data_IF_926126456073
#
_entry.id   IF_926126456073
#
_cell.length_a   1.000
_cell.length_b   1.000
_cell.length_c   1.000
_cell.angle_alpha   90.00
_cell.angle_beta   90.00
_cell.angle_gamma   90.00
#
_symmetry.space_group_name_H-M   'P 1'
#
loop_
_entity.id
_entity.type
_entity.pdbx_description
1 polymer ?
#
# COMPACT_ATOMS: atom_id res chain seq x y z
N UNK A 1 -51.96 53.93 -44.14
CA UNK A 1 -51.68 52.55 -44.66
C UNK A 1 -50.06 52.08 -44.16
N UNK A 2 -49.93 51.84 -43.27
CA UNK A 2 -48.55 51.57 -43.13
C UNK A 2 -48.05 49.99 -42.91
N UNK A 3 -47.24 49.98 -43.89
CA UNK A 3 -46.66 48.21 -44.13
C UNK A 3 -45.78 48.25 -43.08
N UNK A 4 -45.91 47.07 -42.31
CA UNK A 4 -44.93 46.74 -41.43
C UNK A 4 -44.05 45.25 -42.11
N UNK A 5 -42.63 45.91 -42.36
CA UNK A 5 -41.54 44.79 -42.88
C UNK A 5 -41.25 43.67 -41.34
N UNK A 6 -41.07 42.38 -41.61
CA UNK A 6 -40.54 41.91 -40.61
C UNK A 6 -39.03 41.77 -40.40
N UNK A 7 -38.29 42.15 -39.50
CA UNK A 7 -36.87 42.01 -39.38
C UNK A 7 -36.76 40.23 -38.91
N UNK A 8 -35.53 39.99 -39.70
CA UNK A 8 -34.99 38.76 -39.43
C UNK A 8 -34.56 38.69 -37.90
N UNK A 9 -34.90 37.33 -37.53
CA UNK A 9 -34.50 36.49 -36.11
C UNK A 9 -33.01 36.63 -36.29
N UNK A 10 -32.17 37.76 -34.89
CA UNK A 10 -30.83 37.47 -35.55
C UNK A 10 -30.26 36.24 -34.73
N UNK A 11 -29.52 35.69 -35.53
CA UNK A 11 -28.95 33.89 -34.96
C UNK A 11 -27.49 34.32 -34.32
N UNK A 12 -27.24 35.41 -33.50
CA UNK A 12 -26.04 35.68 -32.92
C UNK A 12 -25.55 34.94 -31.45
N UNK A 13 -26.90 34.68 -30.70
CA UNK A 13 -27.20 33.88 -29.54
C UNK A 13 -26.56 32.85 -29.03
N UNK A 14 -26.32 31.97 -30.34
CA UNK A 14 -26.16 30.30 -30.45
C UNK A 14 -24.32 30.52 -29.98
N UNK A 15 -23.83 31.42 -30.78
CA UNK A 15 -22.29 31.43 -30.99
C UNK A 15 -21.86 31.68 -29.41
N UNK A 16 -21.97 32.34 -28.44
CA UNK A 16 -21.93 32.73 -27.17
C UNK A 16 -22.24 31.30 -26.27
N UNK A 17 -23.01 30.81 -26.04
CA UNK A 17 -23.15 29.78 -25.49
C UNK A 17 -22.58 28.72 -25.79
N UNK A 18 -22.02 28.63 -26.73
CA UNK A 18 -21.22 27.62 -27.57
C UNK A 18 -19.92 27.91 -26.94
N UNK A 19 -19.28 29.55 -27.31
CA UNK A 19 -18.22 29.89 -26.65
C UNK A 19 -17.85 29.92 -25.25
N UNK A 20 -18.73 29.87 -23.93
CA UNK A 20 -18.95 28.92 -22.87
C UNK A 20 -18.78 27.65 -22.55
N UNK A 21 -19.22 27.05 -23.17
CA UNK A 21 -19.09 25.40 -23.38
C UNK A 21 -17.36 25.11 -23.68
N UNK A 22 -17.28 25.73 -24.52
CA UNK A 22 -15.71 25.08 -24.41
C UNK A 22 -14.60 25.50 -23.55
N UNK A 23 -15.02 26.96 -22.40
CA UNK A 23 -14.56 27.25 -21.77
C UNK A 23 -14.18 25.61 -20.63
N UNK A 24 -15.25 24.96 -20.13
CA UNK A 24 -15.97 24.01 -19.75
C UNK A 24 -15.23 22.56 -19.27
N UNK A 25 -14.93 22.46 -21.29
CA UNK A 25 -13.95 21.56 -21.59
C UNK A 25 -12.53 20.88 -21.01
N UNK A 26 -12.24 22.69 -21.04
CA UNK A 26 -10.65 22.45 -20.92
C UNK A 26 -10.25 21.99 -19.51
N UNK A 27 -10.59 22.52 -18.41
CA UNK A 27 -10.70 21.69 -17.00
C UNK A 27 -10.57 20.15 -17.04
N UNK A 28 -11.52 19.48 -17.53
CA UNK A 28 -12.14 18.11 -17.75
C UNK A 28 -10.78 17.18 -18.11
N UNK A 29 -10.72 17.69 -19.72
CA UNK A 29 -9.22 16.86 -20.12
C UNK A 29 -8.36 16.86 -19.45
N UNK A 30 -7.66 17.98 -18.05
CA UNK A 30 -6.50 18.12 -17.75
C UNK A 30 -6.42 17.17 -16.35
N UNK A 31 -7.67 16.92 -16.49
CA UNK A 31 -7.69 15.78 -14.65
C UNK A 31 -7.37 14.31 -15.24
N UNK A 32 -8.10 14.42 -16.35
CA UNK A 32 -7.88 12.62 -17.01
C UNK A 32 -6.38 12.37 -17.25
N UNK A 33 -5.63 13.16 -16.98
CA UNK A 33 -4.56 13.12 -17.39
C UNK A 33 -3.54 13.22 -16.17
N UNK A 34 -3.69 14.06 -15.04
CA UNK A 34 -3.49 13.69 -13.84
C UNK A 34 -3.57 12.31 -13.40
N UNK A 35 -4.91 11.71 -13.91
CA UNK A 35 -4.95 10.73 -13.73
C UNK A 35 -4.41 9.25 -14.36
N UNK A 36 -3.87 9.64 -15.38
CA UNK A 36 -2.76 8.56 -16.17
C UNK A 36 -1.44 8.73 -15.34
N UNK A 37 -0.62 9.63 -14.94
CA UNK A 37 0.49 9.91 -14.62
C UNK A 37 0.86 9.33 -13.25
N UNK A 38 -0.33 8.83 -12.44
CA UNK A 38 0.19 8.11 -11.15
C UNK A 38 -0.33 6.78 -11.09
N UNK A 39 -0.91 6.49 -12.13
CA UNK A 39 -1.09 5.07 -12.68
C UNK A 39 -0.38 3.60 -12.11
N UNK A 40 1.03 3.91 -11.82
CA UNK A 40 1.74 2.60 -11.30
C UNK A 40 2.94 3.19 -10.57
N UNK A 41 2.88 4.05 -9.71
CA UNK A 41 4.27 3.43 -9.02
C UNK A 41 4.76 1.72 -8.78
N UNK A 42 5.65 1.56 -9.08
CA UNK A 42 6.26 0.13 -8.98
C UNK A 42 5.40 -0.38 -7.32
N UNK A 43 4.29 -0.57 -7.29
CA UNK A 43 4.02 -1.43 -6.01
C UNK A 43 5.21 -2.65 -6.12
N UNK A 44 5.66 -2.66 -4.79
CA UNK A 44 6.47 -3.70 -4.66
C UNK A 44 5.91 -5.04 -4.60
N UNK A 45 5.99 -5.78 -5.11
CA UNK A 45 5.07 -6.90 -6.14
C UNK A 45 4.59 -7.53 -4.70
N UNK A 46 5.81 -7.20 -3.64
CA UNK A 46 5.44 -7.89 -2.67
C UNK A 46 5.50 -7.48 -1.58
N UNK A 47 5.10 -7.20 -0.73
CA UNK A 47 5.33 -6.70 1.13
C UNK A 47 5.38 -7.40 2.01
N UNK A 48 5.78 -7.91 2.73
CA UNK A 48 5.93 -8.52 3.85
C UNK A 48 5.98 -7.70 5.33
N UNK A 49 4.95 -7.74 6.09
CA UNK A 49 5.10 -7.24 7.14
C UNK A 49 5.12 -7.67 8.51
N UNK A 50 5.99 -7.55 9.53
CA UNK A 50 5.77 -8.39 10.45
C UNK A 50 5.49 -7.31 11.58
N UNK A 51 4.16 -7.64 12.34
CA UNK A 51 3.54 -6.79 13.11
C UNK A 51 3.75 -7.12 14.38
N UNK A 52 4.40 -5.58 15.05
CA UNK A 52 4.56 -5.56 16.52
C UNK A 52 3.40 -5.46 17.28
N UNK A 53 3.13 -6.57 17.50
CA UNK A 53 1.87 -7.23 18.57
C UNK A 53 2.45 -7.51 20.51
N UNK A 54 3.32 -6.99 20.66
CA UNK A 54 3.64 -7.33 21.37
C UNK A 54 4.25 -9.11 21.72
N UNK A 55 3.85 -9.93 22.80
CA UNK A 55 4.05 -11.41 22.75
C UNK A 55 3.02 -11.82 21.94
N UNK A 56 3.55 -12.96 20.69
CA UNK A 56 2.66 -13.34 19.76
C UNK A 56 3.26 -13.75 18.20
N UNK A 57 2.48 -14.00 17.41
CA UNK A 57 2.85 -13.73 15.67
C UNK A 57 1.87 -13.27 14.85
N UNK A 58 1.82 -12.41 13.96
CA UNK A 58 1.02 -12.04 13.24
C UNK A 58 2.27 -11.13 11.93
N UNK A 59 2.12 -11.84 10.59
CA UNK A 59 2.54 -11.50 9.33
C UNK A 59 1.67 -11.06 8.73
N UNK A 60 1.91 -9.75 8.04
CA UNK A 60 0.75 -9.21 7.18
C UNK A 60 1.42 -9.58 5.57
N UNK A 61 1.15 -10.15 4.85
CA UNK A 61 1.60 -10.31 3.42
C UNK A 61 0.52 -9.61 2.45
N UNK A 62 1.15 -8.82 1.54
CA UNK A 62 0.59 -7.89 0.25
C UNK A 62 1.41 -8.66 -0.37
N UNK A 63 0.76 -8.95 -1.44
CA UNK A 63 1.03 -9.92 -3.02
C UNK A 63 -0.06 -9.41 -4.55
N UNK A 64 0.41 -8.29 -5.08
CA UNK A 64 -0.44 -7.34 -5.82
C UNK A 64 -1.72 -6.49 -5.08
N UNK A 65 -2.70 -6.84 -5.21
CA UNK A 65 -4.31 -6.63 -4.84
C UNK A 65 -4.70 -7.35 -3.93
N UNK A 66 -3.94 -8.54 -3.53
CA UNK A 66 -4.11 -9.35 -2.40
C UNK A 66 -3.59 -9.34 -1.26
N UNK A 67 -4.27 -9.62 -0.19
CA UNK A 67 -4.03 -9.59 1.40
C UNK A 67 -3.77 -10.72 2.26
N UNK A 68 -3.38 -11.15 2.62
CA UNK A 68 -3.34 -12.67 2.95
C UNK A 68 -2.16 -12.43 5.22
N UNK A 69 -2.47 -12.83 5.80
CA UNK A 69 -2.03 -12.79 7.03
C UNK A 69 -2.01 -14.12 7.91
N UNK A 70 -0.58 -14.36 8.26
CA UNK A 70 -0.33 -15.49 8.62
C UNK A 70 -0.07 -15.56 10.23
N UNK A 71 -0.92 -16.72 11.02
CA UNK A 71 -1.24 -16.37 12.41
C UNK A 71 -1.90 -14.78 12.75
N UNK A 72 -2.45 -14.42 13.88
CA UNK A 72 -3.55 -13.64 14.57
C UNK A 72 -3.09 -13.02 15.73
N UNK A 73 -1.86 -13.40 15.86
CA UNK A 73 -1.71 -13.09 17.55
C UNK A 73 -2.75 -13.61 18.69
N UNK A 74 -2.19 -13.24 19.91
CA UNK A 74 -3.59 -13.50 20.96
C UNK A 74 -4.78 -12.24 21.16
N UNK A 75 -5.69 -12.67 21.25
CA UNK A 75 -7.01 -11.66 21.18
C UNK A 75 -7.02 -10.52 22.03
N UNK A 76 -6.05 -10.30 22.67
CA UNK A 76 -6.01 -8.68 23.28
C UNK A 76 -4.91 -7.99 22.30
N UNK A 77 -4.43 -8.63 21.49
CA UNK A 77 -3.30 -8.05 20.12
C UNK A 77 -4.70 -7.17 19.08
N UNK A 78 -5.71 -7.67 18.76
CA UNK A 78 -6.38 -7.70 17.54
C UNK A 78 -6.67 -6.18 17.19
N UNK A 79 -6.70 -5.34 18.32
CA UNK A 79 -6.48 -3.95 17.82
C UNK A 79 -5.58 -3.32 16.98
N UNK A 80 -3.90 -3.48 17.53
CA UNK A 80 -2.62 -3.65 16.77
C UNK A 80 -3.00 -4.02 15.53
N UNK A 81 -3.31 -5.27 15.02
CA UNK A 81 -3.49 -5.95 14.03
C UNK A 81 -4.48 -5.09 13.00
N UNK A 82 -5.81 -4.85 13.42
CA UNK A 82 -6.92 -4.01 12.87
C UNK A 82 -6.10 -2.63 12.48
N UNK A 83 -5.25 -2.00 13.34
CA UNK A 83 -4.68 -0.81 13.51
C UNK A 83 -3.59 -0.82 11.84
N UNK A 84 -2.89 -2.09 11.71
CA UNK A 84 -1.92 -2.19 10.82
C UNK A 84 -2.66 -2.11 9.82
N UNK A 85 -3.15 -2.94 9.94
CA UNK A 85 -4.60 -3.62 8.31
C UNK A 85 -4.81 -1.53 8.12
N UNK A 86 -5.54 -1.06 8.60
CA UNK A 86 -6.03 0.40 8.51
C UNK A 86 -5.15 1.14 8.24
N UNK A 87 -3.81 1.26 8.26
CA UNK A 87 -3.10 2.15 8.07
C UNK A 87 -2.37 1.46 6.52
N UNK A 88 -2.53 0.36 6.69
CA UNK A 88 -2.22 -0.08 4.88
C UNK A 88 -3.52 0.08 3.98
N UNK A 89 -4.60 0.50 4.67
CA UNK A 89 -5.59 0.49 3.60
C UNK A 89 -6.63 -0.88 3.19
N UNK A 90 -6.41 -1.70 3.82
CA UNK A 90 -6.52 -2.90 3.94
C UNK A 90 -8.33 -3.01 4.39
N UNK A 91 -9.22 -3.24 3.47
CA UNK A 91 -10.45 -3.68 3.33
C UNK A 91 -11.28 -4.71 3.29
N UNK A 92 -10.12 -5.71 3.09
CA UNK A 92 -10.82 -7.40 2.90
C UNK A 92 -9.24 -7.92 2.83
N UNK A 93 -9.28 -9.91 3.91
CA UNK A 93 -8.18 -10.11 3.56
C UNK A 93 -8.35 -11.59 2.45
N UNK A 94 -7.60 -11.65 2.14
CA UNK A 94 -7.58 -12.49 0.84
C UNK A 94 -7.60 -14.21 1.20
N UNK A 95 -6.70 -14.01 2.50
CA UNK A 95 -6.87 -15.22 3.17
C UNK A 95 -5.89 -14.98 4.63
N UNK A 96 -6.39 -16.35 5.69
CA UNK A 96 -5.33 -16.07 6.98
C UNK A 96 -5.10 -17.59 6.81
N UNK A 97 -4.02 -17.68 7.06
CA UNK A 97 -2.98 -19.05 7.35
C UNK A 97 -2.64 -19.29 8.87
N UNK A 98 -3.59 -19.90 9.48
CA UNK A 98 -3.13 -20.12 10.59
C UNK A 98 -1.99 -21.46 11.01
N UNK A 99 -0.93 -21.43 11.46
CA UNK A 99 0.25 -22.20 11.88
C UNK A 99 -0.03 -23.22 12.80
N UNK A 100 -0.63 -23.10 13.71
CA UNK A 100 -1.75 -23.71 15.07
C UNK A 100 -2.38 -23.23 15.61
N UNK A 101 -3.04 -23.70 16.84
CA UNK A 101 -4.09 -23.11 17.44
C UNK A 101 -3.81 -22.78 19.03
N UNK A 102 -2.10 -22.25 19.12
CA UNK A 102 -2.06 -21.53 20.37
C UNK A 102 -2.74 -20.10 20.29
N UNK A 103 -3.18 -19.47 21.64
CA UNK A 103 -3.62 -18.17 21.95
C UNK A 103 -2.63 -17.24 21.16
N UNK A 104 -1.41 -16.90 21.17
CA UNK A 104 -0.17 -16.35 20.49
C UNK A 104 -0.23 -16.23 19.16
N UNK A 105 -0.85 -17.58 18.34
CA UNK A 105 -1.25 -17.29 16.90
C UNK A 105 -2.63 -17.04 16.27
N UNK A 106 -3.53 -18.24 17.06
CA UNK A 106 -4.94 -17.95 16.40
C UNK A 106 -6.11 -17.13 17.52
N UNK A 107 -5.35 -16.68 18.98
CA UNK A 107 -6.43 -16.35 19.42
C UNK A 107 -7.21 -14.65 18.81
N UNK A 108 -6.82 -13.98 18.36
CA UNK A 108 -7.13 -13.05 17.48
C UNK A 108 -8.14 -12.99 16.20
N UNK A 109 -8.16 -14.61 15.55
CA UNK A 109 -8.72 -14.85 14.39
C UNK A 109 -10.40 -14.61 14.87
N UNK A 110 -11.31 -15.25 15.57
CA UNK A 110 -12.66 -14.73 15.66
C UNK A 110 -13.01 -13.09 15.81
N UNK A 111 -12.30 -12.74 16.74
CA UNK A 111 -12.61 -10.35 16.35
C UNK A 111 -12.02 -10.29 15.80
N UNK A 112 -10.88 -10.71 14.48
CA UNK A 112 -10.43 -10.33 13.53
C UNK A 112 -11.79 -10.19 12.22
N UNK A 113 -11.93 -11.33 12.20
CA UNK A 113 -12.76 -11.93 10.80
C UNK A 113 -13.71 -11.49 11.21
N UNK A 114 -14.91 -11.29 12.40
CA UNK A 114 -15.87 -10.19 12.53
C UNK A 114 -15.71 -8.91 12.20
N UNK A 115 -14.55 -8.40 12.22
CA UNK A 115 -14.72 -6.86 11.87
C UNK A 115 -14.17 -6.80 10.48
N UNK A 116 -12.92 -7.32 9.98
CA UNK A 116 -12.62 -7.27 8.69
C UNK A 116 -13.52 -8.71 7.94
N UNK A 117 -13.33 -8.04 6.53
CA UNK A 117 -13.99 -9.24 5.28
C UNK A 117 -13.07 -10.25 5.42
N UNK A 118 -12.99 -11.42 5.16
CA UNK A 118 -11.87 -12.64 5.35
C UNK A 118 -12.63 -13.93 4.18
N UNK A 119 -11.54 -13.99 3.34
CA UNK A 119 -12.41 -15.11 2.32
C UNK A 119 -12.18 -16.26 2.63
N UNK A 120 -10.86 -16.42 3.47
CA UNK A 120 -11.32 -18.37 3.24
C UNK A 120 -9.96 -18.24 4.59
N UNK A 121 -9.97 -18.80 5.88
CA UNK A 121 -9.01 -19.42 6.52
C UNK A 121 -8.86 -20.70 6.52
N UNK A 122 -7.32 -20.85 6.36
CA UNK A 122 -6.60 -22.01 5.93
C UNK A 122 -6.12 -22.19 7.33
N UNK A 123 -6.12 -23.63 7.67
CA UNK A 123 -5.74 -24.13 9.00
C UNK A 123 -5.57 -25.93 8.80
N UNK A 124 -4.93 -26.47 10.12
CA UNK A 124 -5.21 -27.46 10.19
C UNK A 124 -6.11 -28.22 11.65
N UNK A 125 -6.84 -29.18 11.18
CA UNK A 125 -7.72 -29.72 12.58
C UNK A 125 -7.15 -30.31 13.18
N UNK A 126 -6.02 -31.23 12.80
CA UNK A 126 -5.32 -32.25 13.42
C UNK A 126 -4.52 -31.69 14.94
N UNK A 127 -4.89 -30.61 14.81
CA UNK A 127 -4.03 -29.50 15.83
C UNK A 127 -5.31 -29.53 17.12
N UNK A 128 -5.79 -30.07 18.06
CA UNK A 128 -6.84 -29.80 19.26
C UNK A 128 -6.43 -28.59 19.39
N UNK A 129 -7.17 -27.83 19.31
CA UNK A 129 -7.48 -26.22 19.76
C UNK A 129 -7.67 -26.33 21.95
N UNK A 130 -7.20 -25.43 22.06
CA UNK A 130 -7.66 -25.87 23.59
C UNK A 130 -8.88 -25.13 23.66
N UNK A 131 -9.89 -25.50 24.83
CA UNK A 131 -11.51 -25.86 24.74
C UNK A 131 -11.62 -24.46 24.73
N UNK A 132 -11.04 -23.25 25.01
CA UNK A 132 -11.31 -21.78 24.64
C UNK A 132 -11.63 -21.67 23.18
N UNK A 133 -10.66 -22.06 22.42
CA UNK A 133 -10.66 -21.96 21.07
C UNK A 133 -11.40 -22.73 20.14
N UNK A 134 -11.86 -23.68 20.73
CA UNK A 134 -12.88 -24.39 19.99
C UNK A 134 -14.08 -23.95 19.56
N UNK A 135 -14.92 -22.90 20.69
CA UNK A 135 -15.64 -22.27 20.80
C UNK A 135 -15.89 -21.15 20.10
N UNK A 136 -14.38 -20.54 20.01
CA UNK A 136 -13.90 -19.36 18.97
C UNK A 136 -13.96 -19.81 17.38
N UNK A 137 -13.23 -20.97 17.32
CA UNK A 137 -13.33 -21.80 15.70
C UNK A 137 -14.63 -21.56 15.29
N UNK A 138 -15.27 -22.23 15.93
CA UNK A 138 -16.89 -23.22 15.30
C UNK A 138 -17.94 -21.78 15.11
N UNK A 139 -17.30 -20.76 16.01
CA UNK A 139 -18.67 -19.13 15.56
C UNK A 139 -17.04 -18.92 14.17
N UNK A 140 -16.50 -18.85 14.34
CA UNK A 140 -15.79 -18.55 13.09
C UNK A 140 -15.87 -18.95 11.78
N UNK A 141 -16.32 -20.27 11.53
CA UNK A 141 -16.98 -21.03 10.74
C UNK A 141 -17.97 -20.22 10.25
N UNK A 142 -19.06 -19.56 10.73
CA UNK A 142 -19.94 -19.18 10.45
C UNK A 142 -19.71 -17.43 9.69
N UNK A 143 -18.70 -16.98 9.79
CA UNK A 143 -18.35 -16.06 8.76
C UNK A 143 -17.49 -16.03 8.24
N UNK A 144 -17.13 -17.03 7.40
CA UNK A 144 -15.97 -17.29 6.49
C UNK A 144 -15.63 -19.06 5.93
N UNK A 145 -15.52 -19.21 5.12
CA UNK A 145 -14.53 -20.97 4.67
C UNK A 145 -13.59 -21.11 5.35
N UNK A 146 -13.54 -22.17 5.63
CA UNK A 146 -12.50 -22.66 6.46
C UNK A 146 -11.65 -24.07 5.33
N UNK A 147 -10.09 -24.58 5.26
CA UNK A 147 -9.96 -24.81 3.93
C UNK A 147 -8.66 -25.77 5.06
N UNK A 148 -8.81 -26.78 4.97
CA UNK A 148 -7.66 -27.78 5.57
C UNK A 148 -6.33 -27.49 4.98
N UNK A 149 -5.33 -27.94 5.26
CA UNK A 149 -4.08 -27.27 4.84
C UNK A 149 -3.17 -28.44 5.36
N UNK A 150 -3.38 -29.28 4.22
CA UNK A 150 -2.03 -30.77 4.37
C UNK A 150 -0.74 -30.40 4.55
N UNK A 151 -0.06 -30.87 5.27
CA UNK A 151 1.81 -30.79 4.49
C UNK A 151 1.95 -31.07 3.09
N UNK A 152 3.13 -30.18 2.76
CA UNK A 152 3.74 -30.27 1.45
C UNK A 152 2.62 -29.80 0.16
N UNK A 153 1.51 -28.80 0.92
CA UNK A 153 0.62 -28.35 0.03
C UNK A 153 1.30 -27.27 -0.47
N UNK A 154 1.11 -26.88 -1.93
CA UNK A 154 1.71 -25.99 -2.32
C UNK A 154 0.63 -24.72 -3.28
N UNK A 155 0.48 -23.77 -2.48
CA UNK A 155 -0.59 -22.61 -3.26
C UNK A 155 0.05 -21.34 -3.99
N UNK A 156 -0.35 -20.86 -4.98
CA UNK A 156 -0.33 -19.89 -5.45
C UNK A 156 -0.79 -18.45 -4.87
N UNK A 157 -0.37 -17.66 -4.14
CA UNK A 157 -0.47 -16.40 -3.58
C UNK A 157 -0.46 -15.23 -5.01
N UNK A 158 -1.53 -14.76 -5.58
CA UNK A 158 -1.19 -14.22 -6.90
C UNK A 158 -1.12 -14.75 -7.93
N UNK A 159 0.07 -14.19 -9.14
CA UNK A 159 0.45 -14.31 -9.88
C UNK A 159 1.58 -15.09 -9.86
N UNK A 160 2.68 -15.05 -9.53
CA UNK A 160 4.30 -14.58 -9.17
C UNK A 160 4.78 -15.12 -7.44
N UNK A 161 3.93 -15.45 -6.62
CA UNK A 161 3.98 -15.68 -4.78
C UNK A 161 3.89 -17.24 -5.05
N UNK A 162 4.55 -17.97 -4.72
CA UNK A 162 4.55 -19.29 -3.58
C UNK A 162 4.29 -19.80 -2.52
N UNK A 163 3.31 -20.26 -1.75
CA UNK A 163 3.27 -20.89 -0.92
C UNK A 163 3.70 -22.21 -0.62
N UNK A 164 4.44 -22.82 0.21
CA UNK A 164 4.29 -23.89 0.48
C UNK A 164 4.23 -24.88 2.03
N UNK A 165 3.72 -25.28 2.40
CA UNK A 165 3.49 -25.77 4.05
C UNK A 165 4.59 -26.71 3.53
N UNK A 166 5.31 -26.88 4.22
CA UNK A 166 6.63 -27.91 4.62
C UNK A 166 5.83 -29.05 5.16
N UNK A 167 7.17 -30.11 4.92
CA UNK A 167 6.51 -31.48 5.11
C UNK A 167 6.09 -31.72 7.16
N UNK A 168 5.22 -32.32 7.56
CA UNK A 168 5.39 -32.25 8.93
C UNK A 168 3.97 -33.91 8.63
N UNK A 169 4.81 -34.67 10.50
CA UNK A 169 4.58 -35.76 10.70
C UNK A 169 2.88 -35.02 11.57
N UNK A 170 2.98 -34.31 11.82
CA UNK A 170 1.70 -34.13 13.02
C UNK A 170 1.32 -35.29 14.13
N UNK A 171 2.61 -35.52 14.73
CA UNK A 171 2.36 -36.60 15.49
C UNK A 171 3.12 -36.63 16.53
N UNK A 172 3.50 -34.98 16.73
CA UNK A 172 4.52 -34.84 18.45
C UNK A 172 3.68 -34.42 19.67
N UNK A 173 4.47 -35.39 20.36
CA UNK A 173 3.29 -35.18 21.72
C UNK A 173 3.44 -33.17 22.10
N UNK A 174 4.62 -32.85 21.41
CA UNK A 174 4.49 -31.59 21.79
C UNK A 174 3.62 -30.25 20.51
N UNK A 175 2.75 -29.98 21.08
CA UNK A 175 1.94 -29.59 19.85
C UNK A 175 2.45 -28.22 19.21
N UNK A 176 3.64 -27.75 19.45
CA UNK A 176 4.08 -26.57 19.12
C UNK A 176 4.95 -27.01 17.60
N UNK A 177 5.30 -28.85 17.57
CA UNK A 177 6.28 -29.05 17.40
C UNK A 177 5.18 -29.53 16.01
N UNK A 178 3.89 -29.84 15.77
CA UNK A 178 2.89 -29.94 15.10
C UNK A 178 2.66 -28.89 13.79
N UNK A 179 3.37 -27.37 14.81
CA UNK A 179 3.19 -26.17 13.33
C UNK A 179 3.03 -25.71 12.49
N UNK A 180 1.86 -25.89 11.63
CA UNK A 180 2.50 -25.77 9.97
C UNK A 180 3.99 -24.80 9.81
N UNK A 181 4.72 -25.16 8.55
CA UNK A 181 5.79 -24.50 8.46
C UNK A 181 5.34 -23.54 7.21
N UNK A 182 5.48 -22.19 6.92
CA UNK A 182 5.71 -22.16 5.79
C UNK A 182 6.67 -21.55 5.28
N UNK A 183 6.82 -22.47 4.20
CA UNK A 183 7.91 -21.48 2.77
C UNK A 183 7.55 -20.71 1.88
N UNK A 184 7.80 -19.45 1.77
CA UNK A 184 7.31 -18.93 0.79
C UNK A 184 8.23 -18.74 -0.60
N UNK A 185 8.23 -18.60 -1.68
CA UNK A 185 9.12 -18.35 -2.85
C UNK A 185 8.81 -17.22 -3.75
N UNK A 186 9.40 -16.09 -3.57
CA UNK A 186 9.00 -15.23 -4.92
C UNK A 186 10.67 -14.28 -5.60
N UNK A 187 10.68 -14.19 -6.88
CA UNK A 187 11.46 -14.18 -7.84
C UNK A 187 13.21 -14.64 -7.17
N UNK A 188 13.02 -15.73 -6.93
CA UNK A 188 14.38 -16.76 -6.36
C UNK A 188 14.20 -16.42 -4.82
N UNK A 189 14.22 -15.59 -4.21
CA UNK A 189 14.37 -15.15 -2.81
C UNK A 189 13.57 -16.55 -2.38
N UNK A 190 13.54 -17.24 -0.71
CA UNK A 190 12.80 -18.31 -0.06
C UNK A 190 12.92 -17.78 1.08
N UNK A 191 11.46 -17.19 1.62
CA UNK A 191 11.21 -16.83 3.29
C UNK A 191 10.53 -18.16 3.95
N UNK A 192 10.85 -18.18 5.17
CA UNK A 192 10.71 -19.26 6.22
C UNK A 192 9.95 -18.48 7.11
N UNK A 193 9.03 -18.87 6.98
CA UNK A 193 8.09 -18.54 8.35
C UNK A 193 8.18 -19.99 9.15
N UNK A 194 8.85 -20.00 10.37
CA UNK A 194 9.11 -21.60 10.88
C UNK A 194 8.10 -21.55 12.04
N UNK A 195 6.89 -20.57 12.33
CA UNK A 195 6.18 -20.48 13.39
C UNK A 195 7.07 -20.82 15.19
N UNK A 196 6.33 -21.87 15.52
CA UNK A 196 6.69 -22.51 16.89
C UNK A 196 7.51 -23.92 16.71
N UNK A 197 8.21 -24.12 15.50
CA UNK A 197 8.84 -25.11 15.41
C UNK A 197 10.04 -25.69 16.45
N UNK A 198 9.89 -26.01 17.43
CA UNK A 198 10.96 -26.14 18.56
C UNK A 198 11.78 -27.33 17.97
N UNK A 199 12.89 -27.87 18.43
CA UNK A 199 14.21 -29.00 18.40
C UNK A 199 13.79 -29.93 17.46
N UNK A 200 12.65 -30.37 17.59
CA UNK A 200 12.18 -32.02 17.11
C UNK A 200 11.45 -31.94 15.79
N UNK A 201 10.75 -30.25 15.30
CA UNK A 201 10.66 -30.23 14.67
C UNK A 201 11.10 -29.77 13.48
N UNK A 202 12.43 -29.17 13.94
CA UNK A 202 13.48 -28.43 13.27
C UNK A 202 14.12 -29.76 12.87
N UNK A 203 14.94 -31.03 13.18
CA UNK A 203 15.45 -31.57 12.98
C UNK A 203 14.61 -32.52 11.97
N UNK A 204 13.32 -32.73 12.17
CA UNK A 204 12.37 -33.51 11.52
C UNK A 204 12.04 -32.70 9.65
N UNK A 205 12.70 -31.11 9.79
CA UNK A 205 12.27 -30.49 8.56
C UNK A 205 13.73 -30.83 7.91
N UNK A 206 15.25 -31.33 8.27
CA UNK A 206 16.39 -31.81 8.05
C UNK A 206 15.87 -32.66 7.42
N UNK A 207 15.79 -33.67 7.61
CA UNK A 207 15.64 -35.12 6.87
C UNK A 207 14.50 -34.77 5.95
N UNK A 208 13.59 -34.04 6.00
CA UNK A 208 12.59 -34.32 5.10
C UNK A 208 12.69 -33.21 3.75
N UNK A 209 13.19 -32.15 4.11
CA UNK A 209 13.33 -30.56 3.56
C UNK A 209 14.67 -29.96 3.43
N UNK A 210 15.26 -30.77 3.59
CA UNK A 210 16.98 -29.99 3.91
C UNK A 210 17.43 -29.23 2.81
N UNK A 211 17.25 -30.09 1.25
CA UNK A 211 17.62 -29.20 -0.19
C UNK A 211 16.86 -27.42 -0.17
N UNK A 212 15.61 -27.71 0.67
CA UNK A 212 14.57 -26.79 0.04
C UNK A 212 15.20 -25.28 1.23
N UNK A 213 15.96 -25.84 2.83
CA UNK A 213 15.78 -25.23 3.55
C UNK A 213 17.46 -24.35 3.23
N UNK A 214 18.05 -25.23 2.41
CA UNK A 214 19.68 -24.39 1.98
C UNK A 214 19.64 -23.13 1.47
N UNK A 215 18.78 -22.98 0.68
CA UNK A 215 18.33 -21.65 -0.26
C UNK A 215 17.53 -20.52 0.50
N UNK A 216 17.30 -20.89 1.87
CA UNK A 216 16.28 -19.60 2.56
C UNK A 216 17.24 -18.31 2.84
N UNK A 217 16.41 -17.25 2.67
CA UNK A 217 17.62 -15.94 2.61
C UNK A 217 16.53 -14.98 3.67
N UNK A 218 15.64 -15.39 3.86
CA UNK A 218 14.82 -14.50 4.81
C UNK A 218 14.02 -15.69 5.53
N UNK A 219 14.09 -15.63 7.09
CA UNK A 219 13.13 -15.89 8.30
C UNK A 219 13.07 -15.20 9.34
N UNK A 220 11.69 -16.07 9.46
CA UNK A 220 11.18 -15.65 10.57
C UNK A 220 11.17 -16.72 11.25
N UNK A 221 12.52 -16.54 12.65
CA UNK A 221 12.53 -17.52 13.83
C UNK A 221 11.59 -18.18 14.91
N UNK A 222 12.20 -19.10 14.66
CA UNK A 222 11.11 -19.98 14.78
C UNK A 222 10.48 -20.10 16.81
N UNK A 223 9.43 -20.24 17.31
CA UNK A 223 8.83 -20.00 18.55
C UNK A 223 9.36 -18.51 19.60
N UNK A 224 9.27 -17.32 18.88
CA UNK A 224 9.59 -16.40 19.53
C UNK A 224 10.93 -15.83 19.64
N UNK A 225 11.52 -16.86 19.10
CA UNK A 225 13.24 -16.82 19.31
C UNK A 225 13.62 -17.48 20.44
N UNK A 226 13.25 -18.76 20.71
CA UNK A 226 13.72 -19.72 21.06
C UNK A 226 14.87 -20.62 20.33
N UNK A 227 15.46 -21.45 21.04
CA UNK A 227 17.07 -22.02 20.61
C UNK A 227 16.72 -23.04 19.11
N UNK A 228 17.91 -22.60 18.29
CA UNK A 228 18.09 -23.46 17.03
C UNK A 228 18.33 -24.70 17.48
N UNK A 229 18.00 -25.62 16.63
CA UNK A 229 18.89 -27.03 16.70
C UNK A 229 20.66 -26.66 15.93
N UNK A 230 21.07 -27.14 16.33
CA UNK A 230 22.81 -26.57 15.43
C UNK A 230 22.67 -27.22 14.42
N UNK A 231 22.29 -28.63 13.86
CA UNK A 231 22.10 -29.50 12.47
C UNK A 231 21.46 -27.95 11.91
N UNK A 232 20.44 -27.58 12.26
CA UNK A 232 19.37 -26.19 11.54
C UNK A 232 20.38 -25.19 11.42
N UNK A 233 20.49 -24.53 12.36
CA UNK A 233 21.70 -23.87 12.37
C UNK A 233 22.47 -23.55 10.89
N UNK A 234 23.11 -25.09 11.12
CA UNK A 234 24.34 -25.23 9.87
C UNK A 234 24.04 -25.28 8.77
N UNK A 235 22.48 -25.97 8.86
CA UNK A 235 22.12 -26.35 7.42
C UNK A 235 21.04 -24.82 6.43
N UNK A 236 20.96 -23.85 7.23
CA UNK A 236 20.11 -22.82 6.41
C UNK A 236 21.56 -22.04 6.16
N UNK A 237 22.52 -21.89 6.22
CA UNK A 237 24.00 -21.52 6.44
C UNK A 237 23.13 -19.68 6.49
N UNK A 238 24.42 -18.87 6.02
CA UNK A 238 24.19 -17.50 6.30
C UNK A 238 22.76 -17.01 5.27
N UNK A 239 21.36 -16.35 6.12
CA UNK A 239 20.62 -15.70 5.84
C UNK A 239 20.80 -14.11 5.88
N UNK A 240 20.34 -13.74 4.98
CA UNK A 240 20.41 -12.19 4.80
C UNK A 240 19.02 -11.16 5.81
N UNK A 241 18.56 -11.67 6.04
CA UNK A 241 17.69 -11.29 6.98
C UNK A 241 17.35 -12.16 7.93
N UNK A 242 17.17 -12.17 9.20
CA UNK A 242 16.45 -13.17 10.06
C UNK A 242 15.24 -11.31 10.96
N UNK A 243 14.35 -12.28 11.71
CA UNK A 243 13.53 -11.72 12.11
C UNK A 243 12.98 -12.55 12.96
N UNK A 244 12.58 -11.96 14.65
CA UNK A 244 11.74 -12.32 15.80
C UNK A 244 10.77 -11.93 16.00
N UNK A 245 9.75 -12.28 16.04
CA UNK A 245 8.22 -11.99 16.51
C UNK A 245 8.65 -11.93 17.92
N UNK A 246 8.59 -11.15 18.65
CA UNK A 246 8.34 -10.82 20.27
C UNK A 246 8.26 -10.05 21.16
N UNK A 247 7.73 -9.94 21.98
CA UNK A 247 7.55 -8.84 23.10
C UNK A 247 7.56 -9.29 24.57
N UNK A 248 7.18 -8.48 25.78
CA UNK A 248 7.06 -8.93 26.94
C UNK A 248 6.22 -10.25 27.33
N UNK A 249 6.93 -11.25 27.76
CA UNK A 249 6.12 -12.11 28.35
C UNK A 249 6.45 -13.42 29.61
N UNK A 250 5.89 -14.02 30.20
CA UNK A 250 6.66 -14.74 31.21
C UNK A 250 7.11 -16.21 30.53
N UNK A 251 7.19 -16.65 29.64
CA UNK A 251 7.41 -17.95 29.12
C UNK A 251 9.29 -18.24 29.16
N UNK A 252 10.03 -16.58 29.35
CA UNK A 252 11.83 -16.73 29.00
C UNK A 252 11.77 -16.77 27.57
N UNK A 253 11.27 -15.98 26.98
CA UNK A 253 11.21 -15.76 25.22
C UNK A 253 11.79 -14.70 25.50
N UNK A 254 12.63 -14.23 24.73
CA UNK A 254 13.25 -14.87 23.81
C UNK A 254 14.66 -15.87 24.25
N UNK A 255 14.68 -17.10 24.08
CA UNK A 255 15.40 -17.48 25.01
C UNK A 255 17.21 -16.87 24.95
N UNK A 256 18.11 -17.61 25.70
CA UNK A 256 19.13 -16.44 26.16
C UNK A 256 20.66 -16.78 25.13
N UNK A 257 20.19 -17.82 24.42
CA UNK A 257 20.85 -18.20 23.21
C UNK A 257 20.73 -17.82 21.77
N UNK A 258 19.91 -16.62 21.92
CA UNK A 258 19.37 -15.77 20.81
C UNK A 258 20.34 -15.54 20.16
N UNK A 259 20.83 -14.43 20.71
CA UNK A 259 21.89 -13.32 20.61
C UNK A 259 23.33 -13.92 19.81
N UNK A 260 23.54 -15.37 20.49
CA UNK A 260 25.15 -15.80 19.75
C UNK A 260 24.69 -16.51 18.56
N UNK A 261 22.97 -17.27 18.58
CA UNK A 261 22.85 -18.25 17.51
C UNK A 261 22.87 -17.18 15.95
N UNK A 262 22.15 -15.78 16.36
CA UNK A 262 21.97 -14.95 15.68
C UNK A 262 23.08 -14.34 14.80
N UNK A 263 23.93 -14.46 15.65
CA UNK A 263 25.62 -13.91 14.97
C UNK A 263 25.96 -14.73 14.07
N UNK A 264 25.56 -15.88 14.27
CA UNK A 264 26.10 -17.18 13.30
C UNK A 264 25.66 -17.37 12.29
N UNK A 265 24.70 -17.11 12.14
CA UNK A 265 23.35 -17.13 11.32
C UNK A 265 23.02 -16.15 10.01
N UNK A 266 22.93 -15.02 11.20
CA UNK A 266 22.18 -13.73 10.18
C UNK A 266 22.96 -12.54 9.63
N UNK A 267 23.21 -11.87 8.32
CA UNK A 267 23.45 -10.53 8.41
C UNK A 267 22.98 -9.77 8.53
N UNK A 268 21.58 -9.69 8.85
CA UNK A 268 20.77 -8.36 9.79
C UNK A 268 19.94 -9.35 10.56
N UNK A 269 20.02 -9.07 11.52
CA UNK A 269 18.73 -9.32 13.36
C UNK A 269 18.09 -8.15 13.50
N UNK A 270 16.89 -8.65 13.31
CA UNK A 270 15.75 -7.76 14.26
C UNK A 270 14.84 -8.59 14.95
N UNK A 271 14.34 -7.68 16.16
CA UNK A 271 13.23 -7.91 16.86
C UNK A 271 12.05 -6.55 16.77
N UNK A 272 10.76 -7.55 16.99
CA UNK A 272 9.79 -6.69 17.03
C UNK A 272 9.84 -5.66 18.29
N UNK A 273 9.84 -6.44 19.64
CA UNK A 273 10.39 -5.37 20.55
C UNK A 273 11.52 -4.63 20.47
N UNK A 274 12.53 -4.73 20.21
CA UNK A 274 13.23 -3.82 19.88
C UNK A 274 13.20 -2.69 18.55
N UNK A 275 12.81 -3.64 17.13
CA UNK A 275 12.62 -2.79 16.43
C UNK A 275 11.45 -1.99 15.89
N UNK A 276 10.45 -2.52 16.28
CA UNK A 276 8.72 -1.94 16.35
C UNK A 276 8.54 -3.20 15.41
N UNK A 277 7.48 -2.37 14.23
CA UNK A 277 6.78 -2.91 13.23
C UNK A 277 7.76 -3.28 12.07
N UNK A 278 8.35 -4.10 11.44
CA UNK A 278 8.86 -4.26 10.33
C UNK A 278 8.50 -4.81 9.02
N UNK A 279 8.73 -3.56 7.69
CA UNK A 279 7.88 -3.53 6.39
C UNK A 279 8.98 -4.32 5.76
N UNK A 280 9.43 -5.27 4.86
CA UNK A 280 10.34 -6.00 3.52
C UNK A 280 9.70 -5.87 2.42
N UNK A 281 10.48 -5.20 1.55
CA UNK A 281 9.73 -4.96 0.53
C UNK A 281 10.39 -5.82 -0.89
N UNK A 282 10.17 -6.65 -1.14
CA UNK A 282 10.94 -7.83 -2.01
C UNK A 282 10.37 -7.88 -3.58
N UNK A 283 11.82 -7.29 -3.79
CA UNK A 283 11.99 -6.85 -5.39
C UNK A 283 12.69 -8.25 -6.17
N UNK A 284 14.26 -7.91 -6.52
CA UNK A 284 15.44 -8.19 -7.15
C UNK A 284 15.78 -8.53 -5.78
N UNK A 285 16.09 -7.32 -5.18
CA UNK A 285 16.27 -7.53 -3.56
C UNK A 285 15.97 -7.30 -2.84
N UNK A 286 15.73 -7.64 -1.62
CA UNK A 286 14.92 -7.49 -0.06
C UNK A 286 15.49 -5.95 0.29
N UNK A 287 14.49 -4.64 0.36
CA UNK A 287 14.25 -3.80 0.86
C UNK A 287 13.39 -3.69 2.63
N UNK A 288 14.24 -2.98 3.54
CA UNK A 288 13.61 -3.35 4.89
C UNK A 288 13.21 -1.76 4.60
N UNK A 289 12.03 -1.47 5.30
CA UNK A 289 11.67 -0.09 5.96
C UNK A 289 11.58 -0.28 7.25
N UNK A 290 11.78 0.23 8.07
CA UNK A 290 11.75 0.20 9.62
C UNK A 290 10.82 1.67 9.96
N UNK A 291 9.61 2.09 10.58
CA UNK A 291 8.99 2.72 11.29
C UNK A 291 9.79 3.16 12.44
N UNK A 292 10.15 4.19 12.17
CA UNK A 292 10.88 5.24 13.25
C UNK A 292 9.77 5.69 13.91
N UNK A 293 9.14 4.78 14.89
CA UNK A 293 8.25 5.54 16.01
C UNK A 293 9.19 5.90 17.32
N UNK A 294 8.89 6.86 18.04
CA UNK A 294 9.47 7.34 19.09
C UNK A 294 8.41 8.28 19.76
N UNK A 295 8.51 7.47 20.81
CA UNK A 295 8.01 8.21 22.57
C UNK A 295 6.85 9.08 22.29
N UNK A 296 5.25 8.45 22.76
CA UNK A 296 4.34 8.98 23.55
C UNK A 296 2.86 8.63 23.28
N UNK A 297 2.60 7.36 23.81
CA UNK A 297 0.95 6.99 23.83
C UNK A 297 0.35 8.59 23.45
N UNK A 298 -0.54 8.61 22.59
CA UNK A 298 -2.00 9.34 22.55
C UNK A 298 -2.53 9.05 21.15
N UNK A 299 -3.57 8.47 21.82
CA UNK A 299 -4.76 7.84 20.52
C UNK A 299 -4.71 9.05 19.55
N UNK A 300 -4.28 8.99 18.67
CA UNK A 300 -4.99 9.63 17.63
C UNK A 300 -5.10 9.24 16.35
N UNK A 301 -6.53 9.10 16.28
CA UNK A 301 -7.55 8.34 15.19
C UNK A 301 -7.22 9.06 13.90
N UNK A 302 -6.82 7.85 13.10
CA UNK A 302 -6.96 7.85 11.70
C UNK A 302 -5.77 8.22 10.99
N UNK A 303 -4.63 7.74 10.57
CA UNK A 303 -3.82 7.80 10.08
C UNK A 303 -3.28 8.84 9.40
N UNK A 304 -2.22 9.88 9.92
CA UNK A 304 -1.86 11.05 9.61
C UNK A 304 -1.27 11.29 7.95
N UNK A 305 -0.63 10.49 7.68
CA UNK A 305 -0.86 10.05 5.80
C UNK A 305 -2.23 10.84 5.04
N UNK A 306 -2.90 10.25 5.69
CA UNK A 306 -4.44 10.42 5.18
C UNK A 306 -4.70 11.99 5.09
N UNK A 307 -4.07 12.24 6.20
CA UNK A 307 -4.63 14.06 7.08
C UNK A 307 -4.32 14.42 6.13
N UNK A 308 -2.81 14.42 5.99
CA UNK A 308 -1.22 15.47 5.53
C UNK A 308 -1.51 15.33 4.08
N UNK A 309 -1.88 14.77 3.20
CA UNK A 309 -2.98 14.97 1.83
C UNK A 309 -3.72 15.67 1.52
N UNK A 310 -4.84 15.48 2.28
CA UNK A 310 -6.02 16.50 2.34
C UNK A 310 -6.10 17.33 2.77
N UNK A 311 -4.71 17.80 3.86
CA UNK A 311 -4.70 18.99 4.36
C UNK A 311 -4.00 19.74 3.32
N UNK A 312 -2.70 19.28 2.54
CA UNK A 312 -2.08 19.72 1.48
C UNK A 312 -2.82 20.10 0.19
N UNK A 313 -4.10 19.44 -0.22
CA UNK A 313 -4.71 19.48 -1.36
C UNK A 313 -5.93 20.85 -0.78
N UNK A 314 -6.73 20.64 0.26
CA UNK A 314 -7.53 22.03 0.61
C UNK A 314 -6.32 23.28 1.17
N UNK A 315 -5.18 23.22 1.64
CA UNK A 315 -4.78 24.28 1.85
C UNK A 315 -4.24 25.30 0.46
N UNK A 316 -3.52 23.68 -0.85
CA UNK A 316 -3.73 24.30 -1.87
C UNK A 316 -4.66 25.23 -2.66
N UNK A 317 -5.66 24.96 -2.27
CA UNK A 317 -6.83 25.35 -3.07
C UNK A 317 -6.91 26.99 -2.21
N UNK A 318 -7.13 26.40 -0.87
CA UNK A 318 -7.73 27.39 0.16
C UNK A 318 -6.04 29.07 -0.14
N UNK A 319 -4.89 28.30 -0.89
CA UNK A 319 -3.78 29.41 -1.13
C UNK A 319 -4.66 30.00 -2.91
N UNK A 320 -4.67 29.16 -3.62
CA UNK A 320 -5.04 29.56 -5.13
C UNK A 320 -5.98 30.95 -4.55
N UNK A 321 -6.90 30.69 -3.73
CA UNK A 321 -8.53 31.38 -3.75
C UNK A 321 -7.83 32.88 -2.94
N UNK A 322 -7.13 32.55 -1.97
CA UNK A 322 -6.14 33.61 -1.23
C UNK A 322 -5.18 34.74 -1.84
N UNK A 323 -4.78 33.99 -3.49
CA UNK A 323 -3.86 34.93 -3.83
C UNK A 323 -4.41 35.16 -4.94
N UNK A 324 -5.68 34.96 -5.25
CA UNK A 324 -6.40 35.52 -7.11
C UNK A 324 -6.20 37.31 -6.97
N UNK A 325 -6.54 37.83 -5.68
CA UNK A 325 -6.42 39.14 -5.80
C UNK A 325 -5.26 40.36 -6.19
N UNK A 326 -4.15 39.32 -5.60
CA UNK A 326 -2.72 39.83 -5.34
C UNK A 326 -2.06 39.47 -6.75
N UNK A 327 -2.40 37.87 -7.66
CA UNK A 327 -2.05 37.93 -8.65
C UNK A 327 -1.85 38.35 -10.06
N UNK A 328 -3.36 39.20 -10.38
CA UNK A 328 -3.59 40.93 -10.82
C UNK A 328 -1.88 41.89 -11.01
N UNK A 329 -1.91 42.31 -10.10
CA UNK A 329 -0.56 42.78 -10.26
C UNK A 329 0.57 42.19 -11.11
N UNK A 330 1.75 41.32 -10.46
CA UNK A 330 2.65 40.94 -11.16
C UNK A 330 2.12 40.24 -13.04
N UNK A 331 0.67 39.73 -12.79
CA UNK A 331 0.46 39.42 -14.62
C UNK A 331 0.23 40.85 -15.34
N UNK A 332 -0.53 41.83 -15.03
CA UNK A 332 -0.61 43.20 -15.70
C UNK A 332 0.71 43.55 -15.49
N UNK A 333 1.41 43.64 -14.58
CA UNK A 333 3.10 43.99 -15.02
C UNK A 333 3.18 43.40 -16.47
N UNK A 334 3.60 41.89 -15.98
CA UNK A 334 4.33 41.01 -17.28
C UNK A 334 3.55 41.39 -18.38
N UNK A 335 2.38 41.56 -18.55
CA UNK A 335 1.21 41.72 -19.61
C UNK A 335 1.72 43.52 -20.36
N UNK A 336 1.64 44.31 -19.31
CA UNK A 336 2.07 45.70 -19.78
C UNK A 336 3.56 45.97 -20.57
N UNK A 337 4.16 44.74 -20.10
CA UNK A 337 5.76 44.70 -20.96
C UNK A 337 5.78 43.40 -21.76
N UNK A 338 4.78 42.65 -22.28
CA UNK A 338 4.81 41.77 -23.20
C UNK A 338 5.62 40.89 -22.82
N UNK A 339 5.96 40.82 -21.60
CA UNK A 339 6.96 39.12 -21.35
C UNK A 339 5.81 38.64 -20.57
N UNK A 340 4.41 38.33 -20.48
CA UNK A 340 3.89 37.45 -20.07
C UNK A 340 3.72 36.10 -20.71
N UNK A 341 4.10 35.94 -22.00
CA UNK A 341 3.92 34.66 -22.74
C UNK A 341 5.60 34.20 -22.73
N UNK A 342 6.42 34.60 -22.18
CA UNK A 342 7.73 34.61 -22.20
C UNK A 342 7.46 33.70 -20.69
N UNK A 343 7.12 34.63 -19.93
CA UNK A 343 7.02 33.96 -18.50
C UNK A 343 6.51 32.66 -18.54
N UNK A 344 5.35 32.93 -18.92
CA UNK A 344 4.24 31.43 -18.86
C UNK A 344 5.25 30.02 -19.45
N UNK A 345 5.57 30.07 -20.56
CA UNK A 345 6.42 29.54 -21.58
C UNK A 345 7.87 28.71 -20.68
N UNK A 346 8.88 29.26 -19.92
CA UNK A 346 9.44 29.00 -18.70
C UNK A 346 9.23 28.23 -17.85
N UNK A 347 7.64 28.89 -17.33
CA UNK A 347 7.20 28.42 -16.18
C UNK A 347 7.07 26.60 -16.64
N UNK A 348 5.94 26.30 -17.99
CA UNK A 348 5.59 25.17 -18.52
C UNK A 348 7.16 24.57 -18.37
N UNK A 349 7.99 24.79 -19.23
CA UNK A 349 9.51 24.44 -19.34
C UNK A 349 9.99 23.54 -18.02
N UNK A 350 10.01 24.75 -16.99
CA UNK A 350 10.54 24.53 -15.57
C UNK A 350 9.58 22.98 -15.30
N UNK A 351 7.98 22.93 -15.28
CA UNK A 351 7.21 21.76 -14.76
C UNK A 351 7.41 21.04 -15.43
N UNK A 352 7.65 20.82 -16.66
CA UNK A 352 8.02 19.67 -17.91
C UNK A 352 9.04 18.90 -17.32
N UNK A 353 10.21 19.84 -17.27
CA UNK A 353 11.67 19.19 -16.60
C UNK A 353 11.24 18.72 -15.69
N UNK A 354 10.84 19.46 -15.05
CA UNK A 354 10.57 18.46 -13.12
C UNK A 354 10.33 17.83 -13.54
N UNK A 355 8.75 17.65 -14.48
CA UNK A 355 8.27 16.12 -14.52
C UNK A 355 9.00 15.01 -14.76
N UNK A 356 10.32 15.43 -16.10
CA UNK A 356 10.96 14.28 -17.33
C UNK A 356 12.18 13.75 -15.78
N UNK A 357 12.64 14.88 -15.52
CA UNK A 357 13.45 14.42 -14.32
C UNK A 357 12.85 13.28 -13.11
N UNK A 358 11.58 13.64 -12.60
CA UNK A 358 11.22 12.86 -12.07
C UNK A 358 11.05 11.23 -12.64
N UNK A 359 10.36 11.43 -14.22
CA UNK A 359 10.38 9.84 -14.70
C UNK A 359 11.62 9.70 -14.86
N UNK A 360 12.78 10.15 -15.59
CA UNK A 360 13.69 9.55 -15.71
C UNK A 360 14.54 8.59 -14.17
N UNK A 361 14.13 9.82 -13.30
CA UNK A 361 14.63 9.35 -11.90
C UNK A 361 13.52 8.15 -11.10
N UNK A 362 12.13 7.71 -12.01
CA UNK A 362 11.84 6.30 -11.73
C UNK A 362 12.53 4.95 -12.60
N UNK A 363 12.73 4.43 -11.54
CA UNK A 363 13.85 3.11 -12.69
C UNK A 363 12.19 2.08 -13.42
N UNK A 364 11.61 2.53 -14.03
CA UNK A 364 9.98 1.54 -14.63
C UNK A 364 10.32 2.14 -16.14
N UNK A 365 10.59 1.07 -16.99
CA UNK A 365 10.37 1.95 -18.43
C UNK A 365 9.20 1.93 -19.32
N UNK A 366 8.40 1.81 -18.71
CA UNK A 366 6.85 1.85 -19.12
C UNK A 366 6.87 2.92 -20.08
N UNK A 367 7.15 2.47 -21.67
CA UNK A 367 7.49 3.18 -22.59
C UNK A 367 6.29 4.12 -22.85
N UNK A 368 5.08 3.50 -22.78
CA UNK A 368 3.51 4.14 -22.78
C UNK A 368 3.68 5.36 -22.31
N UNK A 369 3.94 5.55 -21.17
CA UNK A 369 3.75 6.78 -20.37
C UNK A 369 4.22 8.10 -20.77
N UNK A 370 5.80 7.99 -21.67
CA UNK A 370 6.28 8.68 -22.25
C UNK A 370 5.26 9.30 -23.59
N UNK A 371 4.77 8.50 -24.15
CA UNK A 371 3.81 8.98 -25.28
C UNK A 371 2.85 9.36 -24.61
N UNK A 372 1.73 8.97 -23.62
CA UNK A 372 0.77 9.66 -23.22
C UNK A 372 1.00 11.20 -22.73
N UNK A 373 2.09 10.94 -21.91
CA UNK A 373 3.10 12.59 -21.58
C UNK A 373 3.05 13.57 -22.70
N UNK A 374 3.62 12.59 -24.07
CA UNK A 374 3.78 13.71 -25.37
C UNK A 374 2.75 13.94 -25.75
N UNK A 375 1.35 12.79 -25.95
CA UNK A 375 0.48 13.17 -26.17
C UNK A 375 -0.42 14.74 -25.97
N UNK A 376 -0.21 14.20 -24.29
CA UNK A 376 -0.41 15.51 -23.31
C UNK A 376 -0.22 16.99 -23.63
N UNK A 377 0.90 16.95 -24.00
CA UNK A 377 1.98 18.15 -23.75
C UNK A 377 1.47 18.94 -25.31
N UNK A 378 0.98 18.00 -26.39
CA UNK A 378 0.59 18.12 -27.76
C UNK A 378 -0.43 19.02 -27.30
N UNK A 379 -1.70 18.20 -26.62
CA UNK A 379 -2.85 18.39 -26.50
C UNK A 379 -2.73 19.88 -26.09
N UNK A 380 -2.08 20.27 -24.63
CA UNK A 380 -1.78 21.41 -23.67
C UNK A 380 -1.27 22.17 -24.78
N UNK A 381 -0.13 22.31 -25.66
CA UNK A 381 0.11 23.18 -26.13
C UNK A 381 -1.05 23.43 -27.34
N UNK A 382 -1.52 22.62 -28.07
CA UNK A 382 -2.74 22.75 -28.83
C UNK A 382 -3.67 23.60 -27.86
N UNK A 383 -4.17 23.34 -26.69
CA UNK A 383 -5.18 24.15 -26.38
C UNK A 383 -4.86 25.36 -25.96
N UNK A 384 -3.84 25.86 -25.67
CA UNK A 384 -2.94 26.76 -24.51
C UNK A 384 -2.60 27.53 -26.15
N UNK A 385 -2.64 27.55 -27.35
CA UNK A 385 -2.29 28.64 -28.86
C UNK A 385 -4.08 28.76 -29.24
N UNK A 386 -5.05 27.92 -28.81
CA UNK A 386 -5.92 28.25 -29.23
C UNK A 386 -6.75 29.28 -27.91
N UNK A 387 -6.35 28.88 -26.80
CA UNK A 387 -6.68 30.09 -25.57
C UNK A 387 -5.95 31.64 -25.76
N UNK A 388 -7.46 32.59 -26.14
CA UNK A 388 -7.13 34.25 -26.61
C UNK A 388 -6.56 34.64 -25.18
N UNK A 389 -6.53 34.00 -23.87
CA UNK A 389 -6.28 34.99 -22.63
C UNK A 389 -5.50 34.52 -21.99
N UNK A 390 -4.03 34.65 -22.02
CA UNK A 390 -2.90 34.10 -21.44
C UNK A 390 -3.39 33.59 -20.16
N UNK A 391 -4.15 34.44 -19.39
CA UNK A 391 -4.23 34.61 -17.81
C UNK A 391 -5.29 33.05 -17.49
N UNK A 392 -5.92 32.55 -18.58
CA UNK A 392 -6.64 31.47 -18.89
C UNK A 392 -5.74 30.49 -18.74
N UNK A 393 -4.68 30.45 -19.47
CA UNK A 393 -3.77 29.30 -19.51
C UNK A 393 -2.80 28.98 -18.14
N UNK A 394 -3.03 29.86 -16.99
CA UNK A 394 -2.50 29.41 -15.59
C UNK A 394 -3.19 29.03 -15.19
N UNK A 395 -4.77 29.21 -14.80
CA UNK A 395 -5.96 28.48 -14.04
C UNK A 395 -5.44 27.20 -14.88
N UNK A 396 -5.22 26.51 -15.78
CA UNK A 396 -5.17 25.20 -16.71
C UNK A 396 -4.25 24.46 -15.93
N UNK A 397 -3.33 25.12 -15.16
CA UNK A 397 -2.23 24.69 -14.82
C UNK A 397 -2.35 24.44 -12.87
N UNK A 398 -2.63 25.47 -12.39
CA UNK A 398 -3.39 25.22 -11.26
C UNK A 398 -4.58 24.33 -11.05
N UNK A 399 -5.42 24.24 -11.51
CA UNK A 399 -6.52 23.20 -11.47
C UNK A 399 -6.10 21.62 -12.05
N UNK A 400 -5.15 21.64 -12.53
CA UNK A 400 -4.02 20.16 -13.29
C UNK A 400 -3.45 19.62 -11.72
N UNK A 401 -2.85 20.99 -11.19
CA UNK A 401 -2.16 20.50 -9.84
C UNK A 401 -3.46 20.15 -8.53
N UNK A 402 -4.39 21.31 -8.58
CA UNK A 402 -5.69 20.65 -7.85
C UNK A 402 -5.71 19.06 -8.23
N UNK A 403 -6.34 18.54 -9.02
CA UNK A 403 -6.76 17.28 -9.71
C UNK A 403 -5.76 16.36 -9.02
N UNK A 404 -4.34 16.41 -9.27
CA UNK A 404 -3.15 15.63 -8.94
C UNK A 404 -3.00 15.60 -7.66
N UNK A 405 -3.40 16.61 -6.14
CA UNK A 405 -3.31 16.22 -5.15
C UNK A 405 -4.86 15.64 -4.77
N UNK A 406 -5.54 15.93 -5.40
CA UNK A 406 -6.86 15.46 -4.55
C UNK A 406 -6.73 13.81 -5.05
N UNK A 407 -6.18 13.03 -6.09
CA UNK A 407 -6.27 11.96 -6.97
C UNK A 407 -5.19 11.68 -5.58
N UNK A 408 -4.14 12.04 -5.01
CA UNK A 408 -3.17 11.54 -4.18
C UNK A 408 -4.12 11.12 -2.72
N UNK A 409 -4.90 12.13 -2.27
CA UNK A 409 -5.74 12.23 -1.01
C UNK A 409 -6.84 10.83 -1.56
N UNK A 410 -7.40 11.11 -2.54
CA UNK A 410 -8.51 10.26 -2.58
C UNK A 410 -7.65 8.25 -3.07
N UNK A 411 -6.74 8.48 -3.63
CA UNK A 411 -6.24 7.37 -3.84
C UNK A 411 -5.90 6.31 -2.08
N UNK A 412 -5.37 7.31 -1.36
CA UNK A 412 -5.06 6.43 -0.23
C UNK A 412 -5.75 6.15 0.48
N UNK A 413 -7.20 6.08 0.31
CA UNK A 413 -8.83 6.14 0.78
C UNK A 413 -9.62 4.94 -0.29
N UNK A 414 -9.41 4.76 -2.03
CA UNK A 414 -9.62 3.86 -2.25
C UNK A 414 -8.75 3.15 -3.36
N UNK A 415 -7.37 2.93 -3.27
CA UNK A 415 -6.65 3.07 -4.35
C UNK A 415 -6.30 3.65 -5.53
N UNK A 416 -5.36 3.48 -5.99
CA UNK A 416 -5.35 4.20 -7.64
C UNK A 416 -6.71 3.05 -8.51
N UNK A 417 -7.51 3.79 -8.50
CA UNK A 417 -9.03 3.17 -9.61
C UNK A 417 -9.46 3.97 -10.16
N UNK A 418 -10.43 3.41 -10.93
CA UNK A 418 -11.66 4.52 -11.67
C UNK A 418 -12.07 5.71 -10.90
N UNK A 419 -12.73 4.87 -9.89
CA UNK A 419 -13.50 5.67 -8.89
C UNK A 419 -12.56 7.30 -7.93
N UNK A 420 -11.00 6.73 -7.76
CA UNK A 420 -10.26 7.83 -7.31
C UNK A 420 -10.33 9.01 -8.47
N UNK A 421 -9.98 8.41 -9.79
CA UNK A 421 -9.62 9.51 -10.49
C UNK A 421 -11.03 10.09 -10.88
N UNK A 422 -12.17 9.69 -11.07
CA UNK A 422 -13.45 10.27 -11.24
C UNK A 422 -13.38 11.36 -11.02
N UNK A 423 -13.83 11.44 -8.87
CA UNK A 423 -14.16 11.86 -8.28
C UNK A 423 -13.17 12.94 -8.13
N UNK A 424 -11.58 12.66 -8.44
CA UNK A 424 -10.45 13.73 -8.48
C UNK A 424 -10.91 14.74 -9.53
N UNK A 425 -11.08 14.33 -10.40
CA UNK A 425 -11.36 14.95 -11.48
C UNK A 425 -12.86 16.17 -11.69
N UNK A 426 -14.00 15.35 -10.64
CA UNK A 426 -15.00 15.86 -10.58
C UNK A 426 -14.61 17.36 -9.55
N UNK A 427 -14.18 16.96 -8.56
CA UNK A 427 -13.58 18.16 -7.26
C UNK A 427 -12.93 19.45 -8.02
N UNK A 428 -11.57 18.30 -8.59
CA UNK A 428 -10.79 19.69 -9.67
C UNK A 428 -11.70 20.80 -10.47
N UNK A 429 -12.42 20.34 -11.79
CA UNK A 429 -13.78 20.96 -12.48
C UNK A 429 -13.97 21.72 -11.73
N UNK A 430 -15.16 21.09 -10.56
CA UNK A 430 -15.83 22.31 -9.53
C UNK A 430 -14.90 23.29 -9.10
N UNK A 431 -13.55 23.16 -8.79
CA UNK A 431 -12.92 23.87 -8.21
C UNK A 431 -12.79 25.28 -9.40
N UNK A 432 -12.42 25.11 -10.54
CA UNK A 432 -12.03 25.75 -11.43
C UNK A 432 -13.60 26.58 -11.75
N UNK A 433 -14.46 25.93 -11.89
CA UNK A 433 -16.07 25.96 -12.20
C UNK A 433 -16.63 27.17 -11.08
N UNK A 434 -16.27 27.39 -9.60
CA UNK A 434 -16.26 28.13 -8.65
C UNK A 434 -15.24 29.01 -8.78
N UNK A 435 -14.30 29.28 -9.58
CA UNK A 435 -13.63 30.25 -9.77
C UNK A 435 -13.47 31.17 -10.78
N UNK A 436 -14.03 30.75 -12.14
CA UNK A 436 -14.95 31.19 -13.22
C UNK A 436 -16.23 32.25 -12.27
N UNK A 437 -16.90 31.80 -11.24
CA UNK A 437 -17.45 32.84 -11.20
C UNK A 437 -17.90 33.74 -10.06
N UNK A 438 -16.13 33.13 -9.37
CA UNK A 438 -15.86 34.19 -8.40
C UNK A 438 -15.04 35.48 -9.40
N UNK A 439 -14.63 35.12 -10.29
CA UNK A 439 -13.97 36.08 -11.06
C UNK A 439 -14.79 36.82 -12.53
N UNK A 440 -15.89 36.28 -12.51
CA UNK A 440 -16.87 37.19 -13.99
C UNK A 440 -17.35 38.08 -13.06
#
# INVERSE_FOLDING_TARGET
MTLKTYSYLDISSSSSLLKEGWRKIHVGTLVLLGMLLMGSWSHADVILHVIDIGFGQAVHLEVEDNHYLFDTGRKETTSDILSHLADESVTRLTGIFLSHTHADHAGALLPLISQIKTDTVYWNEELPPNEDLVQDLDKAQSYTEFHLLEPDTRLKLGKKFQLRVLKNSLSFSDLNNNSLVFGLTYKGHRLLLASDAGIKRQQYLLKVDSKWLKKVDWLLWPHHGDELDSSFLETLAIIDFCVVSVGENEYGLPNTKLEDQSQLLCKKFFRTDKNGPLSFFIKRKIRLRQSKFDLRCLPLPMNTKKIKYWLIAIGYVGFIYATLSNVRIPISFLRAKGLLNPFLYILFGISISGLIGYLIHQKNRDWWRYVLLGTTFVLYLFLSRHTPYPEEQIHLLEYGLVGVLFLRALSLHWGFGAKSYIVALIISSLAGWLDEIIQG
#
